data_IF_536138342665
#
_entry.id   IF_536138342665
#
_cell.length_a   1.000
_cell.length_b   1.000
_cell.length_c   1.000
_cell.angle_alpha   90.00
_cell.angle_beta   90.00
_cell.angle_gamma   90.00
#
_symmetry.space_group_name_H-M   'P 1'
#
loop_
_entity.id
_entity.type
_entity.pdbx_description
1 polymer ?
#
# COMPACT_ATOMS: atom_id res chain seq x y z
N UNK A 1 2.24 -9.78 -21.79
CA UNK A 1 1.43 -8.87 -22.72
C UNK A 1 1.39 -7.76 -23.82
N UNK A 2 2.21 -7.48 -24.13
CA UNK A 2 2.37 -6.72 -25.63
C UNK A 2 2.10 -7.52 -26.57
N UNK A 3 3.36 -8.64 -26.59
CA UNK A 3 3.26 -9.45 -27.89
C UNK A 3 1.67 -10.36 -28.10
N UNK A 4 0.94 -10.59 -26.77
CA UNK A 4 -0.30 -11.44 -27.12
C UNK A 4 -1.20 -10.30 -27.50
N UNK A 5 -1.19 -8.99 -27.24
CA UNK A 5 -2.18 -7.93 -27.24
C UNK A 5 -1.45 -7.72 -29.55
N UNK A 6 -0.36 -8.07 -29.79
CA UNK A 6 0.13 -8.37 -31.37
C UNK A 6 -0.24 -9.42 -32.14
N UNK A 7 -0.63 -10.76 -31.21
CA UNK A 7 -0.98 -11.70 -32.12
C UNK A 7 -2.53 -11.98 -32.23
N UNK A 8 -3.32 -10.88 -31.59
CA UNK A 8 -5.03 -10.52 -31.17
C UNK A 8 -5.04 -9.65 -32.52
N UNK A 9 -4.89 -8.47 -32.33
CA UNK A 9 -5.29 -7.31 -33.03
C UNK A 9 -4.69 -7.62 -34.41
N UNK A 10 -3.42 -7.85 -34.47
CA UNK A 10 -2.36 -8.09 -35.55
C UNK A 10 -2.16 -6.50 -36.27
N UNK A 11 -1.54 -5.22 -35.44
CA UNK A 11 -1.58 -4.67 -36.21
C UNK A 11 -0.69 -4.32 -37.50
N UNK A 12 -1.14 -3.31 -38.57
CA UNK A 12 -0.41 -2.97 -39.56
C UNK A 12 1.31 -2.38 -39.06
N UNK A 13 1.46 -1.41 -37.91
CA UNK A 13 1.92 -0.16 -37.09
C UNK A 13 2.33 -1.03 -35.45
N UNK A 14 2.86 -1.24 -35.08
CA UNK A 14 3.24 -1.01 -33.57
C UNK A 14 4.17 0.09 -33.06
N UNK A 15 3.88 1.18 -32.20
CA UNK A 15 4.41 2.27 -31.80
C UNK A 15 4.84 1.90 -30.64
N UNK A 16 6.01 2.56 -30.03
CA UNK A 16 6.66 2.20 -28.57
C UNK A 16 7.98 2.92 -28.81
N UNK A 17 7.77 3.35 -27.31
CA UNK A 17 8.83 4.14 -26.67
C UNK A 17 9.92 3.57 -26.55
N UNK A 18 11.22 4.52 -26.82
CA UNK A 18 12.41 3.70 -26.89
C UNK A 18 13.03 3.29 -25.99
N UNK A 19 12.31 3.44 -24.77
CA UNK A 19 12.87 3.04 -22.82
C UNK A 19 11.46 2.92 -22.17
N UNK A 20 11.14 2.30 -21.42
CA UNK A 20 10.16 1.82 -20.59
C UNK A 20 10.42 3.15 -19.40
N UNK A 21 9.42 2.64 -19.01
CA UNK A 21 8.77 3.34 -17.16
C UNK A 21 10.32 3.32 -15.93
N UNK A 22 10.51 2.08 -16.43
CA UNK A 22 11.80 1.85 -15.62
C UNK A 22 13.48 2.05 -16.02
N UNK A 23 13.41 2.89 -16.71
CA UNK A 23 14.75 3.82 -17.69
C UNK A 23 15.89 3.52 -16.58
N UNK A 24 17.41 3.06 -17.33
CA UNK A 24 18.25 3.10 -16.86
C UNK A 24 19.03 4.25 -17.50
N UNK A 25 19.81 5.01 -16.70
CA UNK A 25 20.87 5.89 -17.32
C UNK A 25 21.85 5.29 -18.37
N UNK A 26 22.16 6.16 -19.56
CA UNK A 26 23.31 5.79 -20.30
C UNK A 26 22.48 4.64 -21.46
N UNK A 27 21.48 4.23 -21.29
CA UNK A 27 20.93 2.67 -22.16
C UNK A 27 20.85 3.29 -23.25
N UNK A 28 21.04 2.89 -24.37
CA UNK A 28 20.58 3.35 -25.87
C UNK A 28 18.93 2.88 -26.54
N UNK A 29 18.12 2.01 -25.90
CA UNK A 29 17.23 0.99 -26.25
C UNK A 29 16.76 0.29 -24.30
N UNK A 30 15.57 0.13 -24.46
CA UNK A 30 14.83 -0.68 -23.14
C UNK A 30 15.10 -1.80 -23.67
N UNK A 31 15.13 -3.36 -22.54
CA UNK A 31 15.16 -4.30 -22.98
C UNK A 31 13.89 -4.60 -23.57
N UNK A 32 12.68 -3.56 -22.98
CA UNK A 32 11.25 -4.59 -23.62
C UNK A 32 11.59 -3.78 -25.13
N UNK A 33 11.66 -2.71 -25.47
CA UNK A 33 11.52 -2.42 -26.65
C UNK A 33 12.46 -2.89 -27.49
N UNK A 34 13.65 -3.92 -27.59
CA UNK A 34 14.46 -4.14 -27.68
C UNK A 34 13.77 -5.88 -28.58
N UNK A 35 13.42 -6.75 -27.44
CA UNK A 35 12.62 -8.04 -27.11
C UNK A 35 11.46 -7.62 -28.95
N UNK A 36 10.48 -6.36 -28.60
CA UNK A 36 9.51 -6.13 -29.38
C UNK A 36 9.74 -5.78 -30.55
N UNK A 37 11.21 -5.25 -31.33
CA UNK A 37 11.75 -4.83 -32.23
C UNK A 37 12.41 -6.35 -33.06
N UNK A 38 12.67 -7.68 -32.02
CA UNK A 38 13.06 -8.24 -32.81
C UNK A 38 11.88 -9.36 -32.54
N UNK A 39 10.35 -9.35 -32.31
CA UNK A 39 9.97 -10.38 -32.01
C UNK A 39 8.35 -10.07 -32.71
N UNK A 40 8.30 -8.52 -32.73
CA UNK A 40 6.91 -8.29 -33.04
C UNK A 40 6.86 -8.82 -34.72
N UNK A 41 5.10 -9.29 -35.30
CA UNK A 41 5.72 -10.07 -36.81
C UNK A 41 5.24 -8.87 -37.46
N UNK A 42 4.67 -7.26 -37.29
CA UNK A 42 4.81 -6.47 -37.79
C UNK A 42 5.47 -5.47 -37.92
N UNK A 43 5.29 -4.09 -38.56
CA UNK A 43 6.48 -2.97 -38.59
C UNK A 43 6.34 -2.51 -37.24
N UNK A 44 7.61 -1.37 -36.61
CA UNK A 44 7.68 -1.14 -35.30
C UNK A 44 8.19 -0.04 -35.55
N UNK A 45 7.50 1.14 -35.46
CA UNK A 45 8.08 2.38 -34.65
C UNK A 45 8.91 3.06 -33.14
N UNK A 46 10.15 2.51 -33.22
CA UNK A 46 10.71 3.51 -31.62
C UNK A 46 10.49 5.13 -31.98
N UNK A 47 9.85 5.40 -30.75
CA UNK A 47 9.64 6.78 -30.77
C UNK A 47 10.57 7.59 -29.18
N UNK A 48 11.34 8.05 -29.77
CA UNK A 48 12.65 8.78 -28.62
C UNK A 48 11.81 9.83 -27.96
N UNK A 49 11.55 9.82 -26.56
CA UNK A 49 10.63 10.93 -25.69
C UNK A 49 12.25 11.42 -25.40
N UNK A 50 12.00 13.08 -25.14
CA UNK A 50 13.26 13.74 -24.56
C UNK A 50 12.00 14.54 -23.65
N UNK A 51 12.91 14.49 -22.48
CA UNK A 51 12.03 15.40 -21.38
C UNK A 51 10.73 14.93 -20.66
N UNK A 52 10.32 14.03 -21.47
CA UNK A 52 9.24 13.04 -20.64
C UNK A 52 9.22 12.06 -19.67
N UNK A 53 9.04 12.30 -18.70
CA UNK A 53 9.18 11.30 -17.69
C UNK A 53 7.68 10.44 -17.76
N UNK A 54 8.02 9.17 -17.11
CA UNK A 54 6.93 8.54 -17.07
C UNK A 54 5.64 8.99 -16.26
N UNK A 55 6.14 9.73 -15.34
CA UNK A 55 4.74 10.31 -14.58
C UNK A 55 4.41 11.70 -15.17
N UNK A 56 4.72 12.10 -16.16
CA UNK A 56 4.48 13.07 -17.35
C UNK A 56 3.26 12.61 -18.40
N UNK A 57 3.08 11.58 -18.67
CA UNK A 57 2.54 10.82 -19.53
C UNK A 57 1.05 10.36 -18.45
N UNK A 58 0.42 11.35 -19.61
CA UNK A 58 -1.00 11.25 -19.18
C UNK A 58 -1.77 9.92 -18.86
N UNK A 59 -2.47 9.32 -18.07
CA UNK A 59 -2.64 7.73 -18.50
C UNK A 59 -4.23 8.48 -19.34
N UNK A 60 -3.92 7.56 -20.69
CA UNK A 60 -5.47 7.54 -21.20
C UNK A 60 -5.47 5.95 -21.36
N UNK A 61 -6.86 5.94 -21.07
CA UNK A 61 -7.36 4.65 -20.87
C UNK A 61 -7.66 4.12 -22.61
N UNK A 62 -8.04 2.81 -22.60
CA UNK A 62 -7.93 1.99 -23.23
C UNK A 62 -8.90 2.80 -24.52
N UNK A 63 -10.18 3.47 -24.20
CA UNK A 63 -11.12 3.94 -25.05
C UNK A 63 -10.88 5.28 -25.18
N UNK A 64 -9.98 5.93 -24.94
CA UNK A 64 -9.40 7.31 -25.54
C UNK A 64 -10.18 8.36 -24.71
N UNK A 65 -11.45 8.67 -23.88
CA UNK A 65 -12.36 8.91 -23.05
C UNK A 65 -11.42 9.41 -22.01
N UNK A 66 -11.53 11.04 -21.87
CA UNK A 66 -11.33 11.97 -20.29
C UNK A 66 -11.54 11.03 -19.57
N UNK A 67 -11.08 10.79 -18.56
CA UNK A 67 -11.73 10.25 -17.01
C UNK A 67 -12.12 11.61 -16.04
N UNK A 68 -13.18 11.35 -15.32
CA UNK A 68 -14.09 12.39 -14.55
C UNK A 68 -12.60 13.39 -14.23
N UNK A 69 -12.90 14.53 -14.10
CA UNK A 69 -11.90 15.29 -13.25
C UNK A 69 -12.16 15.12 -11.68
N UNK A 70 -10.71 15.24 -10.66
CA UNK A 70 -10.94 14.45 -9.26
C UNK A 70 -10.48 16.10 -9.00
N UNK A 71 -11.07 16.39 -7.44
CA UNK A 71 -10.70 17.17 -6.98
C UNK A 71 -8.74 16.90 -6.36
N UNK A 72 -8.10 18.03 -6.40
CA UNK A 72 -6.78 17.91 -5.83
C UNK A 72 -6.59 16.50 -4.55
N UNK A 73 -7.57 17.12 -3.38
CA UNK A 73 -7.55 16.22 -2.12
C UNK A 73 -7.62 14.47 -2.38
N UNK A 74 -8.65 14.29 -3.44
CA UNK A 74 -9.03 13.19 -3.82
C UNK A 74 -7.56 12.22 -4.81
N UNK A 75 -6.66 13.05 -5.50
CA UNK A 75 -5.63 12.54 -6.11
C UNK A 75 -4.68 12.53 -5.36
N UNK A 76 -4.78 12.91 -4.04
CA UNK A 76 -3.83 12.75 -3.06
C UNK A 76 -3.86 11.01 -2.59
N UNK A 77 -5.41 10.98 -2.15
CA UNK A 77 -5.90 9.56 -1.60
C UNK A 77 -6.00 8.63 -2.37
N UNK A 78 -6.12 8.88 -3.72
CA UNK A 78 -6.02 7.90 -4.53
C UNK A 78 -4.92 7.54 -4.67
N UNK A 79 -3.47 7.78 -4.54
CA UNK A 79 -2.04 7.55 -4.35
C UNK A 79 -1.70 6.38 -3.23
N UNK A 80 -2.63 6.27 -2.60
CA UNK A 80 -2.66 5.19 -1.01
C UNK A 80 -3.08 3.99 -2.03
N UNK A 81 -3.73 3.21 -2.71
CA UNK A 81 -3.74 2.60 -3.66
C UNK A 81 -2.64 2.40 -4.42
N UNK A 82 -2.45 0.79 -4.43
CA UNK A 82 -0.74 0.69 -5.00
C UNK A 82 -1.07 1.08 -6.38
N UNK A 83 0.07 1.66 -7.27
CA UNK A 83 0.06 1.76 -8.55
C UNK A 83 -0.18 0.57 -10.07
N UNK A 84 -0.08 -0.46 -9.70
CA UNK A 84 -0.72 -1.73 -10.21
C UNK A 84 -2.53 -1.59 -9.97
N UNK A 85 -3.08 -1.35 -9.44
CA UNK A 85 -4.61 -1.53 -8.50
C UNK A 85 -5.35 -0.04 -8.83
N UNK A 86 -4.39 1.18 -9.43
CA UNK A 86 -4.72 2.58 -9.31
C UNK A 86 -5.77 2.71 -10.31
N UNK A 87 -5.42 2.31 -11.74
CA UNK A 87 -5.94 2.49 -13.41
C UNK A 87 -7.47 1.91 -12.34
N UNK A 88 -7.72 0.61 -11.91
CA UNK A 88 -9.17 -0.16 -11.47
C UNK A 88 -9.74 0.56 -10.56
N UNK A 89 -9.01 1.40 -9.77
CA UNK A 89 -10.14 2.00 -8.44
C UNK A 89 -10.01 3.34 -8.87
N UNK A 90 -9.80 3.90 -9.54
CA UNK A 90 -9.55 4.88 -10.46
C UNK A 90 -11.09 4.99 -11.37
N UNK A 91 -11.38 3.86 -11.80
CA UNK A 91 -12.54 3.58 -13.02
C UNK A 91 -13.46 3.41 -12.17
N UNK A 92 -13.30 2.33 -10.90
CA UNK A 92 -14.55 1.99 -9.88
C UNK A 92 -15.38 3.62 -9.09
N UNK A 93 -14.24 4.22 -8.78
CA UNK A 93 -14.69 5.54 -8.20
C UNK A 93 -15.36 6.50 -9.29
N UNK A 94 -15.06 6.15 -10.71
CA UNK A 94 -15.39 7.14 -11.24
C UNK A 94 -16.77 6.90 -11.69
N UNK A 95 -17.09 5.38 -12.32
CA UNK A 95 -18.58 4.68 -12.38
C UNK A 95 -19.14 4.78 -11.50
N UNK A 96 -19.05 4.62 -9.57
CA UNK A 96 -19.55 5.14 -9.04
C UNK A 96 -20.01 6.95 -8.66
N UNK A 97 -19.29 7.71 -8.74
CA UNK A 97 -19.48 8.98 -9.49
C UNK A 97 -20.74 9.36 -10.20
N UNK A 98 -20.59 8.92 -11.13
CA UNK A 98 -21.37 9.14 -12.56
C UNK A 98 -22.60 8.55 -12.30
N UNK A 99 -22.55 6.83 -11.26
CA UNK A 99 -24.02 6.43 -11.02
C UNK A 99 -24.92 7.58 -10.31
N UNK A 100 -23.89 8.00 -9.32
CA UNK A 100 -24.54 8.87 -8.27
C UNK A 100 -25.01 10.58 -9.10
N UNK A 101 -24.55 11.01 -10.40
CA UNK A 101 -24.72 11.89 -11.59
C UNK A 101 -24.08 13.09 -10.58
N UNK A 102 -22.74 12.46 -10.28
CA UNK A 102 -21.67 13.54 -9.76
C UNK A 102 -20.62 13.93 -11.27
N UNK A 103 -20.29 15.15 -11.51
CA UNK A 103 -19.16 15.13 -12.43
C UNK A 103 -17.79 15.39 -11.94
N UNK A 104 -17.43 15.26 -10.64
CA UNK A 104 -15.80 15.34 -10.14
C UNK A 104 -16.30 14.47 -9.27
N UNK A 105 -14.68 13.50 -9.44
CA UNK A 105 -14.53 13.20 -7.68
C UNK A 105 -14.01 14.09 -6.76
N UNK A 106 -14.72 14.43 -6.08
CA UNK A 106 -14.64 14.51 -4.43
C UNK A 106 -14.34 13.98 -3.08
N UNK A 107 -13.46 14.57 -2.44
CA UNK A 107 -13.25 13.62 -1.03
C UNK A 107 -14.32 12.74 -0.51
N UNK A 108 -15.56 13.06 -0.24
CA UNK A 108 -16.27 12.56 -0.04
C UNK A 108 -17.20 11.91 -0.96
N UNK A 109 -17.43 11.86 -2.16
CA UNK A 109 -17.96 10.33 -2.66
C UNK A 109 -16.49 9.49 -3.25
N UNK A 110 -15.08 9.73 -2.96
CA UNK A 110 -14.61 8.49 -2.83
C UNK A 110 -14.27 8.22 -1.65
N UNK A 111 -14.68 8.69 -0.19
CA UNK A 111 -15.05 7.99 0.87
C UNK A 111 -16.12 6.89 0.70
N UNK A 112 -17.41 7.17 0.15
CA UNK A 112 -18.63 7.03 -0.11
C UNK A 112 -18.20 5.59 -1.31
N UNK A 113 -17.22 6.07 -2.11
CA UNK A 113 -16.73 4.77 -3.07
C UNK A 113 -15.81 3.79 -2.53
N UNK A 114 -14.87 4.37 -1.45
CA UNK A 114 -14.60 3.36 -0.90
C UNK A 114 -14.82 2.34 0.25
N UNK A 115 -16.27 2.81 0.75
CA UNK A 115 -17.08 2.53 1.74
C UNK A 115 -17.96 1.49 0.98
N UNK A 116 -18.12 1.27 -0.17
CA UNK A 116 -18.87 0.41 -0.81
C UNK A 116 -18.35 -0.63 -1.47
N UNK A 117 -17.45 -0.06 -2.28
CA UNK A 117 -16.73 -0.99 -3.06
C UNK A 117 -15.33 -1.98 -2.42
N UNK A 118 -15.03 -1.44 -1.20
CA UNK A 118 -13.26 -2.17 -0.52
C UNK A 118 -14.10 -2.60 1.02
N UNK A 119 -13.51 -4.10 1.05
CA UNK A 119 -13.88 -4.70 2.25
C UNK A 119 -13.24 -4.08 3.43
N UNK A 120 -13.67 -4.11 4.81
CA UNK A 120 -13.22 -3.15 5.95
C UNK A 120 -11.79 -3.22 5.71
N UNK A 121 -11.57 -4.89 5.60
CA UNK A 121 -9.94 -4.90 6.29
C UNK A 121 -8.78 -4.03 5.01
N UNK A 122 -8.97 -4.05 3.60
CA UNK A 122 -8.30 -3.21 2.62
C UNK A 122 -8.78 -2.09 3.07
N UNK A 123 -9.54 -1.56 3.71
CA UNK A 123 -9.79 0.43 3.72
C UNK A 123 -9.31 0.63 5.13
N UNK A 124 -8.54 -0.47 6.08
CA UNK A 124 -7.79 -0.44 7.35
C UNK A 124 -6.46 -0.15 6.95
N UNK A 125 -5.84 -1.24 5.83
CA UNK A 125 -5.02 -1.82 4.99
C UNK A 125 -4.25 -0.12 4.79
N UNK A 126 -5.30 0.38 3.80
CA UNK A 126 -4.92 1.75 3.21
C UNK A 126 -4.73 2.91 4.06
N UNK A 127 -4.74 2.67 5.22
CA UNK A 127 -4.71 3.83 6.26
C UNK A 127 -6.42 4.71 6.09
N UNK A 128 -7.73 4.22 5.44
CA UNK A 128 -8.87 4.71 5.08
C UNK A 128 -9.83 4.45 6.37
N UNK A 129 -9.57 4.94 7.30
CA UNK A 129 -10.14 4.71 8.64
C UNK A 129 -10.18 6.00 9.85
N UNK A 130 -10.77 6.41 10.96
CA UNK A 130 -10.67 7.29 12.16
C UNK A 130 -9.20 6.46 12.70
N UNK A 131 -8.59 7.08 13.21
CA UNK A 131 -7.13 6.77 13.89
C UNK A 131 -7.59 5.62 15.39
N UNK A 132 -8.70 6.11 15.34
CA UNK A 132 -9.38 5.08 17.07
C UNK A 132 -9.70 4.03 16.16
N UNK A 133 -10.83 3.62 15.15
CA UNK A 133 -10.58 2.20 14.21
C UNK A 133 -9.41 1.52 13.75
N UNK A 134 -8.19 2.38 13.53
CA UNK A 134 -6.96 1.84 12.90
C UNK A 134 -6.16 0.96 14.30
N UNK A 135 -6.03 1.91 15.64
CA UNK A 135 -5.78 1.71 16.70
C UNK A 135 -6.54 0.14 17.38
N UNK A 136 -7.78 0.33 16.94
CA UNK A 136 -8.75 -1.33 18.00
C UNK A 136 -8.55 -1.85 16.78
N UNK A 137 -8.10 -2.14 15.41
CA UNK A 137 -7.82 -3.11 14.22
C UNK A 137 -6.40 -3.74 14.79
N UNK A 138 -5.64 -2.86 15.42
CA UNK A 138 -4.14 -3.08 15.76
C UNK A 138 -4.14 -3.64 16.86
N UNK A 139 -5.19 -3.89 17.58
CA UNK A 139 -4.86 -4.33 18.61
C UNK A 139 -5.50 -5.51 19.27
N UNK A 140 -7.18 -5.68 18.00
CA UNK A 140 -7.06 -6.78 17.77
C UNK A 140 -6.50 -8.17 16.80
N UNK A 141 -5.77 -7.49 16.09
CA UNK A 141 -4.86 -8.43 15.44
C UNK A 141 -3.65 -8.46 16.06
N UNK A 142 -3.22 -8.25 16.93
CA UNK A 142 -2.26 -8.08 17.73
C UNK A 142 -2.98 -9.64 19.05
N UNK A 143 -3.97 -9.10 19.25
CA UNK A 143 -4.39 -10.36 19.99
C UNK A 143 -4.61 -11.63 19.49
N UNK A 144 -5.01 -11.86 18.07
CA UNK A 144 -5.05 -13.29 17.33
C UNK A 144 -3.59 -13.52 16.95
N UNK A 145 -2.92 -12.75 16.70
CA UNK A 145 -1.53 -13.18 16.87
C UNK A 145 -0.89 -13.71 17.77
N UNK A 146 -1.33 -13.61 18.40
CA UNK A 146 -0.99 -14.92 20.38
C UNK A 146 -1.23 -16.31 20.52
N UNK A 147 -2.48 -16.40 19.82
CA UNK A 147 -2.87 -18.01 19.39
C UNK A 147 -2.00 -18.80 18.74
N UNK A 148 -1.02 -17.86 18.08
CA UNK A 148 -0.32 -18.75 17.00
C UNK A 148 0.59 -20.22 17.84
N UNK A 149 1.21 -21.13 17.36
CA UNK A 149 2.00 -21.68 17.96
C UNK A 149 3.27 -21.81 17.28
N UNK A 150 4.42 -21.05 17.84
CA UNK A 150 5.57 -21.01 17.36
C UNK A 150 6.85 -21.74 17.75
N UNK A 151 7.15 -23.06 16.99
CA UNK A 151 8.45 -23.86 17.52
C UNK A 151 9.35 -24.85 16.35
N UNK A 152 10.26 -24.91 16.93
CA UNK A 152 11.13 -25.62 15.91
C UNK A 152 11.43 -24.04 14.76
N UNK A 153 12.81 -24.56 13.95
CA UNK A 153 13.19 -23.98 13.34
C UNK A 153 12.90 -24.28 11.57
N UNK A 154 13.46 -24.32 10.51
CA UNK A 154 13.36 -24.55 8.86
C UNK A 154 14.20 -25.59 8.96
N UNK A 155 15.35 -25.94 9.90
CA UNK A 155 16.29 -26.70 9.62
C UNK A 155 15.74 -28.09 10.35
N UNK A 156 15.21 -28.16 11.12
CA UNK A 156 14.58 -29.38 12.00
C UNK A 156 14.15 -30.45 11.27
N UNK A 157 14.80 -31.58 10.91
CA UNK A 157 14.35 -32.92 10.30
C UNK A 157 12.75 -33.01 10.30
N UNK A 158 12.29 -33.23 9.32
CA UNK A 158 10.61 -33.73 8.82
C UNK A 158 10.77 -34.81 10.09
N UNK A 159 9.81 -35.53 10.80
CA UNK A 159 10.06 -36.21 11.76
C UNK A 159 8.99 -37.24 10.59
N UNK A 160 9.13 -38.50 10.36
CA UNK A 160 8.65 -39.53 9.15
C UNK A 160 7.29 -39.84 9.40
N UNK A 161 6.66 -40.15 11.50
CA UNK A 161 5.75 -39.38 11.83
C UNK A 161 5.60 -38.09 12.28
N UNK A 162 4.56 -37.65 12.13
CA UNK A 162 4.69 -36.30 13.02
C UNK A 162 3.84 -36.17 14.37
N UNK A 163 4.70 -36.19 15.54
CA UNK A 163 4.21 -36.62 16.66
C UNK A 163 3.46 -35.03 17.53
N UNK A 164 2.86 -35.40 18.39
CA UNK A 164 2.51 -34.10 19.30
C UNK A 164 2.06 -34.35 20.84
N UNK A 165 2.72 -34.40 21.53
CA UNK A 165 2.36 -33.99 23.08
C UNK A 165 1.08 -33.52 23.10
N UNK A 166 -0.06 -34.10 24.03
CA UNK A 166 -1.25 -33.66 24.22
C UNK A 166 -1.68 -34.30 26.03
N UNK A 167 -2.24 -33.19 26.77
CA UNK A 167 -2.26 -33.03 28.06
C UNK A 167 -3.50 -33.48 28.05
N UNK A 168 -3.19 -34.51 29.00
CA UNK A 168 -4.97 -34.96 29.52
C UNK A 168 -5.60 -33.73 30.23
N UNK A 169 -6.75 -33.68 29.86
CA UNK A 169 -7.61 -32.82 30.79
C UNK A 169 -8.09 -33.35 32.47
N UNK A 170 -7.88 -34.40 32.72
CA UNK A 170 -8.41 -35.24 33.50
C UNK A 170 -7.26 -35.06 34.73
N UNK A 171 -6.06 -35.72 34.46
CA UNK A 171 -4.85 -36.39 35.19
C UNK A 171 -3.75 -34.63 35.02
N UNK A 172 -3.64 -34.56 33.65
CA UNK A 172 -2.77 -33.63 33.76
C UNK A 172 -1.11 -34.25 33.32
N UNK A 173 -1.55 -35.56 33.00
CA UNK A 173 -0.42 -36.41 32.41
C UNK A 173 -0.49 -35.97 30.50
N UNK A 174 1.08 -35.97 30.21
CA UNK A 174 1.26 -35.41 28.91
C UNK A 174 1.89 -37.21 28.24
N UNK A 175 0.94 -37.03 27.36
CA UNK A 175 0.97 -38.40 26.54
C UNK A 175 1.67 -37.42 25.29
N UNK A 176 2.35 -38.49 24.05
CA UNK A 176 3.04 -38.26 22.75
C UNK A 176 1.74 -39.33 22.38
N UNK A 177 1.17 -38.85 20.99
CA UNK A 177 0.34 -39.30 19.86
C UNK A 177 0.76 -38.71 18.34
N UNK A 178 0.49 -39.82 17.49
CA UNK A 178 0.70 -39.31 16.38
C UNK A 178 -0.21 -37.68 15.87
N UNK A 179 -0.17 -36.54 15.16
CA UNK A 179 -0.99 -35.82 14.56
C UNK A 179 -2.07 -36.39 14.05
N UNK A 180 -3.23 -35.52 14.03
CA UNK A 180 -4.43 -35.61 13.37
C UNK A 180 -4.70 -34.20 12.71
N UNK A 181 -5.45 -34.20 11.29
CA UNK A 181 -5.57 -33.16 10.95
C UNK A 181 -6.56 -31.74 11.81
N UNK A 182 -7.10 -32.13 12.72
CA UNK A 182 -7.69 -31.15 13.44
C UNK A 182 -6.44 -30.70 14.18
N UNK A 183 -5.40 -31.53 14.66
CA UNK A 183 -4.29 -30.19 15.47
C UNK A 183 -3.64 -29.32 14.84
N UNK A 184 -3.45 -28.56 16.14
CA UNK A 184 -2.83 -26.98 15.49
C UNK A 184 -1.97 -27.05 14.82
N UNK A 185 -1.47 -26.10 13.72
CA UNK A 185 -0.65 -25.85 13.00
C UNK A 185 0.31 -25.22 13.76
N UNK A 186 1.63 -25.65 13.32
CA UNK A 186 2.98 -25.16 14.10
C UNK A 186 4.02 -24.21 13.13
N UNK A 187 4.19 -22.69 13.49
CA UNK A 187 4.85 -21.82 12.56
C UNK A 187 6.64 -22.30 12.84
N UNK A 188 7.36 -22.30 12.28
CA UNK A 188 8.84 -22.16 12.56
C UNK A 188 8.97 -20.83 13.23
N UNK A 189 10.22 -20.36 13.37
CA UNK A 189 10.93 -19.22 13.60
C UNK A 189 10.86 -18.39 12.81
N UNK A 190 11.84 -18.66 11.55
CA UNK A 190 12.44 -18.21 10.28
C UNK A 190 10.49 -17.54 9.81
N UNK A 191 9.69 -18.51 9.43
CA UNK A 191 8.47 -18.67 8.93
C UNK A 191 7.59 -17.64 9.38
N UNK A 192 7.87 -17.50 11.10
CA UNK A 192 7.31 -16.67 12.18
C UNK A 192 7.79 -15.11 11.62
N UNK A 193 9.01 -14.83 11.85
CA UNK A 193 9.37 -13.74 11.41
C UNK A 193 9.14 -13.39 9.99
N UNK A 194 9.47 -14.10 9.29
CA UNK A 194 9.23 -13.66 7.60
C UNK A 194 7.65 -13.48 7.79
N UNK A 195 6.35 -13.48 8.55
CA UNK A 195 5.37 -13.49 8.58
C UNK A 195 5.45 -11.64 9.27
N UNK A 196 6.06 -11.68 10.17
CA UNK A 196 6.10 -10.29 10.80
C UNK A 196 6.09 -8.98 10.26
N UNK A 197 6.85 -9.06 8.85
CA UNK A 197 7.11 -7.90 7.73
C UNK A 197 5.75 -7.95 7.29
N UNK A 198 4.83 -8.51 7.48
CA UNK A 198 3.16 -7.98 7.10
C UNK A 198 2.83 -7.01 7.94
N UNK A 199 2.20 -5.51 7.68
CA UNK A 199 1.53 -4.72 8.72
C UNK A 199 1.09 -5.59 9.53
N UNK A 200 0.90 -5.20 10.58
CA UNK A 200 -0.44 -5.95 11.71
C UNK A 200 -1.54 -5.89 11.38
N UNK A 201 -2.39 -4.78 11.11
CA UNK A 201 -3.67 -5.59 10.61
C UNK A 201 -3.74 -6.41 9.38
N UNK A 202 -2.95 -6.82 8.48
CA UNK A 202 -3.48 -7.74 7.49
C UNK A 202 -2.81 -8.99 8.15
N UNK A 203 -1.86 -9.40 9.02
CA UNK A 203 -0.93 -10.21 9.66
C UNK A 203 -2.01 -11.58 10.12
N UNK A 204 -3.22 -11.26 10.29
CA UNK A 204 -4.47 -12.37 10.86
C UNK A 204 -4.68 -13.13 9.70
N UNK A 205 -4.93 -12.57 8.61
CA UNK A 205 -5.40 -12.60 7.13
C UNK A 205 -4.28 -13.57 6.57
N UNK A 206 -3.19 -12.99 6.52
CA UNK A 206 -1.98 -13.37 5.61
C UNK A 206 -1.64 -14.71 6.34
N UNK A 207 -1.43 -14.75 7.99
CA UNK A 207 -1.43 -16.43 8.70
C UNK A 207 -2.56 -17.51 8.61
N UNK A 208 -3.81 -17.48 8.09
CA UNK A 208 -4.64 -17.78 8.00
C UNK A 208 -4.76 -18.16 6.74
N UNK A 209 -4.19 -17.64 5.87
CA UNK A 209 -3.90 -17.98 4.50
C UNK A 209 -2.99 -19.28 4.36
N UNK A 210 -2.07 -18.84 4.81
CA UNK A 210 -0.97 -19.73 4.89
C UNK A 210 -1.53 -20.92 5.53
N UNK A 211 -2.15 -21.28 6.85
CA UNK A 211 -2.86 -22.07 7.44
C UNK A 211 -3.54 -22.87 6.83
N UNK A 212 -4.70 -22.01 5.74
CA UNK A 212 -5.66 -22.93 5.09
C UNK A 212 -4.44 -23.96 4.07
N UNK A 213 -3.59 -23.08 3.01
CA UNK A 213 -2.78 -23.73 1.96
C UNK A 213 -1.94 -24.75 2.87
N UNK A 214 -1.70 -25.03 4.17
CA UNK A 214 -0.94 -25.75 4.65
C UNK A 214 -2.22 -27.26 5.05
N UNK A 215 -2.88 -26.53 5.69
CA UNK A 215 -4.26 -28.16 5.75
C UNK A 215 -4.74 -28.64 4.46
N UNK A 216 -4.52 -27.49 3.00
CA UNK A 216 -4.67 -28.33 2.24
C UNK A 216 -4.05 -29.59 1.56
N UNK A 217 -2.88 -29.09 2.35
CA UNK A 217 -1.60 -29.91 1.28
C UNK A 217 -1.14 -31.21 2.66
N UNK A 218 -1.88 -31.06 3.46
CA UNK A 218 -1.33 -32.23 5.27
C UNK A 218 -0.26 -31.46 5.40
N UNK A 219 -0.32 -30.76 5.75
CA UNK A 219 1.08 -29.67 6.49
C UNK A 219 1.17 -29.41 8.05
N UNK A 220 2.09 -29.93 8.39
CA UNK A 220 1.32 -29.53 10.27
C UNK A 220 2.53 -28.74 10.83
N UNK A 221 3.60 -28.01 9.72
CA UNK A 221 4.56 -27.19 10.28
C UNK A 221 4.92 -26.58 9.57
N UNK A 222 4.38 -25.20 9.20
CA UNK A 222 4.94 -23.91 8.59
C UNK A 222 6.25 -23.27 8.64
N UNK A 223 6.80 -23.88 7.39
CA UNK A 223 8.20 -23.55 6.94
C UNK A 223 8.39 -21.96 5.89
N UNK A 224 9.84 -21.54 5.94
CA UNK A 224 9.64 -20.54 4.93
C UNK A 224 9.49 -21.04 3.40
N UNK A 225 10.12 -22.45 2.95
CA UNK A 225 9.37 -23.08 1.72
C UNK A 225 8.00 -22.91 1.58
N UNK A 226 7.14 -23.26 2.40
CA UNK A 226 5.44 -23.60 2.55
C UNK A 226 5.03 -22.09 2.59
N UNK A 227 5.71 -21.08 2.89
CA UNK A 227 5.17 -19.99 2.58
C UNK A 227 5.71 -19.56 1.49
N UNK A 228 6.53 -19.74 0.61
CA UNK A 228 6.74 -19.64 -1.39
C UNK A 228 6.22 -20.44 -1.80
N UNK A 229 5.64 -21.95 -1.37
CA UNK A 229 5.14 -22.75 -1.99
C UNK A 229 3.42 -21.90 -2.59
N UNK A 230 3.37 -21.36 -1.14
CA UNK A 230 1.29 -20.64 -0.57
C UNK A 230 1.18 -19.70 -2.51
N UNK A 231 2.57 -18.61 -1.29
CA UNK A 231 2.83 -17.47 -2.42
C UNK A 231 2.64 -18.28 -4.19
N UNK A 232 3.44 -19.04 -4.61
CA UNK A 232 3.58 -19.68 -5.92
C UNK A 232 1.98 -20.38 -6.47
N UNK A 233 1.18 -20.69 -5.41
CA UNK A 233 0.57 -21.63 -5.77
C UNK A 233 -1.07 -20.17 -6.21
N UNK A 234 -0.82 -18.81 -5.71
CA UNK A 234 -1.86 -17.85 -5.11
C UNK A 234 -1.43 -17.40 -6.46
N UNK A 235 -0.29 -16.96 -7.26
CA UNK A 235 -0.09 -16.06 -8.64
C UNK A 235 -0.73 -17.77 -9.46
N UNK A 236 -0.13 -18.90 -9.93
CA UNK A 236 -0.58 -19.42 -10.49
C UNK A 236 -2.61 -19.56 -10.62
N UNK A 237 -2.85 -19.40 -9.52
CA UNK A 237 -4.40 -19.44 -9.63
C UNK A 237 -5.14 -17.73 -10.06
N UNK A 238 -4.39 -17.46 -10.67
CA UNK A 238 -4.70 -15.62 -11.18
C UNK A 238 -5.30 -15.23 -9.83
N UNK A 239 -5.76 -15.61 -8.46
CA UNK A 239 -6.37 -15.57 -7.47
C UNK A 239 -6.27 -14.22 -6.68
N UNK A 240 -4.58 -13.84 -6.79
CA UNK A 240 -4.11 -13.11 -5.80
C UNK A 240 -2.46 -12.42 -5.96
N UNK A 241 -2.14 -10.97 -6.87
CA UNK A 241 -0.85 -10.60 -6.79
C UNK A 241 -0.55 -10.25 -5.66
N UNK A 242 -0.02 -11.24 -4.64
CA UNK A 242 0.52 -11.02 -3.63
C UNK A 242 2.06 -10.46 -3.45
N UNK A 243 3.06 -10.38 -4.67
CA UNK A 243 4.25 -9.67 -4.77
C UNK A 243 3.86 -8.10 -4.48
N UNK A 244 2.53 -7.82 -5.54
CA UNK A 244 2.72 -6.33 -5.24
C UNK A 244 2.09 -5.64 -4.34
N UNK A 245 1.22 -6.59 -3.85
CA UNK A 245 0.84 -6.56 -2.49
C UNK A 245 1.85 -5.76 -1.26
N UNK A 246 2.55 -7.08 -1.13
CA UNK A 246 4.01 -7.01 -0.31
C UNK A 246 5.26 -5.79 -0.71
N UNK A 247 5.52 -5.42 -1.94
CA UNK A 247 5.72 -4.54 -2.30
C UNK A 247 5.41 -3.11 -2.01
N UNK A 248 3.95 -3.38 -2.00
CA UNK A 248 3.01 -1.79 -1.52
C UNK A 248 3.10 -1.98 -0.01
N UNK A 249 3.32 -2.98 0.53
CA UNK A 249 3.23 -3.31 2.50
C UNK A 249 4.75 -2.71 2.34
N UNK A 250 5.89 -2.73 2.04
CA UNK A 250 7.24 -2.22 1.98
C UNK A 250 6.92 -0.67 1.83
N UNK A 251 6.51 -0.27 0.28
CA UNK A 251 6.09 1.26 0.17
C UNK A 251 5.62 1.79 1.29
N UNK A 252 4.61 1.35 1.47
CA UNK A 252 3.31 2.06 2.61
C UNK A 252 3.88 2.17 4.05
N UNK A 253 4.94 1.28 4.24
CA UNK A 253 5.84 1.26 5.45
C UNK A 253 6.27 2.45 5.39
N UNK A 254 7.49 2.11 4.38
CA UNK A 254 8.27 2.75 4.27
C UNK A 254 7.85 5.17 3.94
N UNK A 255 6.84 5.08 3.48
CA UNK A 255 6.20 6.24 3.38
C UNK A 255 5.70 6.79 4.77
N UNK A 256 4.97 5.74 5.70
CA UNK A 256 4.68 5.47 7.22
C UNK A 256 6.28 5.99 7.74
N UNK A 257 6.91 5.84 7.83
CA UNK A 257 7.93 6.13 8.30
C UNK A 257 8.65 7.40 8.35
N UNK A 258 8.34 7.55 6.50
CA UNK A 258 8.91 8.91 6.66
C UNK A 258 8.16 9.94 6.70
N UNK A 259 6.89 9.48 6.52
CA UNK A 259 5.75 10.47 7.26
C UNK A 259 5.62 11.09 8.81
N UNK A 260 6.11 9.73 9.49
CA UNK A 260 6.69 10.16 11.19
C UNK A 260 7.58 11.10 11.07
N UNK A 261 8.68 10.80 10.22
CA UNK A 261 9.71 11.26 10.44
C UNK A 261 9.90 12.62 10.13
N UNK A 262 8.82 12.60 9.15
CA UNK A 262 8.54 14.18 8.65
C UNK A 262 7.72 14.86 9.50
N UNK A 263 6.80 14.36 10.12
CA UNK A 263 6.18 14.87 11.49
C UNK A 263 6.58 14.72 12.88
N UNK A 264 7.63 14.50 12.98
CA UNK A 264 8.62 13.87 14.13
C UNK A 264 9.52 14.90 13.60
N UNK A 265 10.01 15.56 13.04
CA UNK A 265 10.93 17.00 12.44
C UNK A 265 10.76 17.98 11.39
N UNK A 266 9.03 18.29 11.53
CA UNK A 266 8.37 19.75 11.03
C UNK A 266 8.97 20.62 12.51
N UNK A 267 8.97 20.25 14.01
CA UNK A 267 8.70 21.09 14.43
C UNK A 267 10.51 21.35 15.03
N UNK A 268 11.09 22.34 14.99
CA UNK A 268 12.47 22.69 15.54
C UNK A 268 12.42 22.70 17.37
N UNK A 269 13.55 22.13 17.92
CA UNK A 269 13.81 22.23 19.32
C UNK A 269 12.96 23.23 20.20
N UNK A 270 13.45 24.67 19.30
CA UNK A 270 12.56 25.74 19.89
C UNK A 270 11.58 26.51 19.75
N UNK A 271 10.70 25.30 18.76
CA UNK A 271 9.51 25.23 18.76
C UNK A 271 8.43 24.62 19.43
N UNK A 272 9.15 23.46 20.16
CA UNK A 272 8.68 22.56 21.12
C UNK A 272 8.25 23.16 22.22
N UNK A 273 9.85 23.79 22.30
CA UNK A 273 9.86 24.58 23.37
C UNK A 273 8.53 26.28 24.01
N UNK A 274 8.75 26.30 23.41
CA UNK A 274 7.67 27.84 22.97
C UNK A 274 6.07 26.61 23.40
N UNK A 275 5.89 25.42 22.27
CA UNK A 275 4.37 25.28 22.61
C UNK A 275 4.08 24.55 24.46
N UNK A 276 5.32 24.00 24.38
CA UNK A 276 5.26 23.87 26.01
C UNK A 276 5.26 24.90 27.02
N UNK A 277 5.83 26.12 26.82
CA UNK A 277 5.51 26.93 27.60
C UNK A 277 4.23 27.61 27.36
N UNK A 278 3.79 27.46 26.74
CA UNK A 278 2.06 27.94 25.95
C UNK A 278 1.21 27.22 26.49
N UNK A 279 0.96 25.76 26.60
CA UNK A 279 0.90 24.91 27.21
C UNK A 279 0.69 24.95 29.58
N UNK A 280 1.68 25.15 29.47
CA UNK A 280 2.19 25.71 30.67
C UNK A 280 1.33 26.62 31.44
N UNK A 281 1.11 27.98 30.40
CA UNK A 281 0.80 28.77 30.65
C UNK A 281 -1.26 28.87 30.83
N UNK A 282 -1.84 28.21 30.43
CA UNK A 282 -2.91 27.62 30.56
C UNK A 282 -3.51 27.69 29.46
N UNK A 283 -2.70 27.99 27.80
CA UNK A 283 -3.61 28.64 26.54
C UNK A 283 -4.06 27.05 26.09
N UNK A 284 -5.21 26.75 26.06
CA UNK A 284 -5.85 25.77 25.38
C UNK A 284 -6.00 25.41 23.85
N UNK A 285 -5.73 26.54 23.58
CA UNK A 285 -6.06 26.40 21.62
C UNK A 285 -4.54 26.69 21.36
N UNK A 286 -4.26 25.63 20.01
CA UNK A 286 -3.35 25.95 19.56
C UNK A 286 -2.83 27.33 18.58
N UNK A 287 -1.86 28.14 18.52
CA UNK A 287 -1.38 29.37 18.28
C UNK A 287 -1.57 29.38 16.81
N UNK A 288 -1.18 28.14 16.42
CA UNK A 288 -0.88 28.44 14.93
C UNK A 288 -2.36 28.59 14.19
N UNK A 289 -3.54 28.00 14.46
CA UNK A 289 -4.98 28.35 14.32
C UNK A 289 -5.37 29.51 13.98
N UNK A 290 -4.83 30.55 14.87
CA UNK A 290 -4.91 32.01 15.14
C UNK A 290 -4.27 32.58 14.36
N UNK A 291 -3.04 32.40 13.86
CA UNK A 291 -2.26 32.81 12.81
C UNK A 291 -2.54 32.47 11.34
N UNK A 292 -3.31 31.31 11.32
CA UNK A 292 -4.16 31.53 9.66
C UNK A 292 -5.42 32.30 9.47
N UNK A 293 -6.22 32.24 10.75
CA UNK A 293 -7.10 33.38 11.15
C UNK A 293 -6.69 34.80 10.78
N UNK A 294 -5.42 35.00 10.95
CA UNK A 294 -4.90 36.61 10.38
C UNK A 294 -4.65 36.86 9.53
N UNK A 295 -3.96 35.67 9.20
CA UNK A 295 -3.30 36.01 7.70
C UNK A 295 -4.47 35.58 6.40
N UNK A 296 -5.87 35.22 6.84
CA UNK A 296 -6.64 35.66 5.59
C UNK A 296 -7.29 36.99 5.64
N UNK A 297 -6.72 37.61 6.58
CA UNK A 297 -7.40 39.38 7.04
C UNK A 297 -6.00 40.35 6.57
N UNK A 298 -4.84 39.25 5.62
CA UNK A 298 -3.57 40.22 5.47
C UNK A 298 -3.66 40.98 4.17
N UNK A 299 -4.02 42.56 3.94
CA UNK A 299 -4.50 42.95 3.11
C UNK A 299 -3.47 43.10 1.73
N UNK A 300 -2.42 42.33 1.68
CA UNK A 300 -1.61 42.04 0.96
C UNK A 300 -1.09 40.55 -0.01
N UNK A 301 -1.73 41.17 -1.56
CA UNK A 301 -1.73 39.39 -1.79
C UNK A 301 -0.09 39.28 -2.33
N UNK A 302 0.21 38.12 -1.43
CA UNK A 302 2.27 37.71 -1.40
C UNK A 302 2.26 37.24 -2.48
N UNK A 303 1.51 37.32 -4.06
CA UNK A 303 2.12 37.00 -5.00
C UNK A 303 2.29 37.78 -5.94
N UNK A 304 2.05 39.26 -5.47
CA UNK A 304 2.40 40.43 -6.53
C UNK A 304 3.43 41.25 -5.67
N UNK A 305 3.76 41.25 -4.57
CA UNK A 305 5.04 41.81 -3.53
C UNK A 305 6.13 41.57 -3.56
N UNK A 306 7.20 42.88 -3.60
CA UNK A 306 8.48 42.26 -2.93
C UNK A 306 8.16 41.40 -1.87
N UNK A 307 10.11 40.40 -1.54
CA UNK A 307 10.10 40.51 -0.09
C UNK A 307 9.98 40.97 1.29
N UNK A 308 9.84 42.27 0.71
CA UNK A 308 11.04 43.27 1.71
C UNK A 308 8.84 44.34 2.17
N UNK A 309 8.09 44.08 1.28
CA UNK A 309 7.35 44.35 1.47
C UNK A 309 6.55 43.58 2.39
N UNK A 310 6.33 42.44 1.48
CA UNK A 310 5.69 41.20 2.27
C UNK A 310 6.20 41.27 3.72
N UNK A 311 7.27 41.31 4.26
CA UNK A 311 7.83 41.43 5.75
C UNK A 311 7.63 42.54 6.53
N UNK A 312 7.31 43.67 5.89
CA UNK A 312 6.57 44.38 6.49
C UNK A 312 4.83 44.43 6.95
N UNK A 313 4.35 43.74 6.00
CA UNK A 313 3.07 43.89 5.95
C UNK A 313 2.77 42.58 7.45
N UNK A 314 3.57 41.57 7.16
CA UNK A 314 3.69 40.54 8.32
C UNK A 314 3.75 41.51 9.52
N UNK A 315 4.81 42.02 9.71
CA UNK A 315 5.37 42.81 10.71
C UNK A 315 4.34 43.71 11.53
N UNK A 316 3.50 44.23 10.68
CA UNK A 316 2.61 44.91 11.11
C UNK A 316 1.01 44.57 11.86
N UNK A 317 0.92 43.53 11.28
CA UNK A 317 -0.03 42.04 11.17
C UNK A 317 0.15 41.37 12.79
N UNK A 318 1.47 41.46 13.27
CA UNK A 318 1.86 40.79 14.54
C UNK A 318 1.67 41.69 15.53
N UNK A 319 1.95 43.26 15.33
CA UNK A 319 1.83 44.28 16.47
C UNK A 319 0.31 43.85 17.12
#
# INVERSE_FOLDING_TARGET
MIMQWVEEIKPSLLVIGRHGAHRVENTELGSQAENLLRLAPCSVLLTGVVGVRPEDIPWIEEDGQAGLPWAPEAEVRILRVPPFAQGIARRAVEEFVLEKGGSIVTSKLLDEAIQKLLPTHMQLIMGIGSAEEIALAEVKATEQMKATKVQGSDADPVPAVPMIETKCPVTGNVSTRARVVTDPIVWTQEAWQRLQLVPLIARPLARNTVERFARNHDIWRVTTPVMDDNKQAMIEADEFDVDTMMVMFTELRAKQIRAEAEGKDALSPEMRAFIEEAKAQGITRCPIRDIEAKMDKCPVDMKTVTPEEAKRAVEKLLQ
#
